data_IF_178759321104
#
_entry.id   IF_178759321104
#
_cell.length_a   1.000
_cell.length_b   1.000
_cell.length_c   1.000
_cell.angle_alpha   90.00
_cell.angle_beta   90.00
_cell.angle_gamma   90.00
#
_symmetry.space_group_name_H-M   'P 1'
#
loop_
_entity.id
_entity.type
_entity.pdbx_description
1 polymer ?
#
# COMPACT_ATOMS: atom_id res chain seq x y z
N UNK A 1 -25.16 -25.84 -64.98
CA UNK A 1 -25.03 -26.05 -63.60
C UNK A 1 -24.66 -24.79 -63.25
N UNK A 2 -25.90 -24.18 -62.16
CA UNK A 2 -25.32 -22.70 -61.85
C UNK A 2 -25.15 -22.98 -59.93
N UNK A 3 -23.91 -22.40 -60.04
CA UNK A 3 -23.23 -22.67 -58.41
C UNK A 3 -23.50 -21.36 -57.94
N UNK A 4 -24.31 -21.68 -56.43
CA UNK A 4 -24.78 -21.38 -55.40
C UNK A 4 -23.45 -21.03 -54.48
N UNK A 5 -23.30 -19.49 -54.54
CA UNK A 5 -22.27 -19.29 -53.55
C UNK A 5 -23.24 -19.24 -52.25
N UNK A 6 -23.05 -20.03 -51.45
CA UNK A 6 -23.22 -20.22 -50.16
C UNK A 6 -22.39 -18.86 -49.39
N UNK A 7 -23.03 -17.53 -49.52
CA UNK A 7 -21.99 -16.55 -48.46
C UNK A 7 -22.82 -16.97 -47.39
N UNK A 8 -21.31 -17.40 -46.56
CA UNK A 8 -21.46 -17.93 -45.15
C UNK A 8 -21.12 -16.62 -44.14
N UNK A 9 -22.34 -16.09 -43.64
CA UNK A 9 -22.40 -15.02 -42.84
C UNK A 9 -21.72 -15.45 -41.48
N UNK A 10 -20.21 -15.20 -41.49
CA UNK A 10 -19.85 -15.46 -40.24
C UNK A 10 -20.45 -14.54 -39.21
N UNK A 11 -21.59 -15.60 -38.20
CA UNK A 11 -21.95 -15.38 -37.03
C UNK A 11 -21.01 -15.31 -36.33
N UNK A 12 -20.67 -14.43 -36.05
CA UNK A 12 -19.52 -13.67 -34.35
C UNK A 12 -20.45 -15.46 -33.24
N UNK A 13 -19.70 -16.18 -33.09
CA UNK A 13 -20.23 -16.84 -31.90
C UNK A 13 -20.05 -16.21 -31.02
N UNK A 14 -21.27 -16.28 -29.90
CA UNK A 14 -21.04 -15.19 -28.97
C UNK A 14 -19.93 -15.91 -27.87
N UNK A 15 -18.93 -14.71 -27.29
CA UNK A 15 -18.01 -14.53 -26.64
C UNK A 15 -18.23 -15.75 -25.16
N UNK A 16 -17.91 -16.55 -24.76
CA UNK A 16 -18.71 -17.38 -23.78
C UNK A 16 -16.99 -17.08 -22.89
N UNK A 17 -17.44 -17.14 -21.64
CA UNK A 17 -16.47 -17.18 -20.69
C UNK A 17 -15.16 -18.29 -20.45
N UNK A 18 -15.59 -19.41 -20.71
CA UNK A 18 -14.89 -20.68 -21.18
C UNK A 18 -14.00 -20.71 -21.78
N UNK A 19 -13.56 -20.29 -23.19
CA UNK A 19 -13.30 -19.62 -24.26
C UNK A 19 -12.20 -18.87 -24.05
N UNK A 20 -12.45 -17.56 -22.91
CA UNK A 20 -11.29 -16.93 -22.44
C UNK A 20 -10.83 -17.96 -21.58
N UNK A 21 -11.44 -18.36 -20.71
CA UNK A 21 -10.21 -19.31 -20.06
C UNK A 21 -9.43 -20.52 -20.67
N UNK A 22 -9.58 -21.08 -22.07
CA UNK A 22 -9.23 -21.83 -22.23
C UNK A 22 -8.04 -21.26 -23.62
N UNK A 23 -8.09 -19.56 -23.70
CA UNK A 23 -7.43 -18.94 -24.49
C UNK A 23 -6.28 -18.69 -23.51
N UNK A 24 -6.88 -18.05 -22.36
CA UNK A 24 -5.85 -17.99 -21.56
C UNK A 24 -4.67 -19.22 -20.71
N UNK A 25 -5.29 -20.09 -20.66
CA UNK A 25 -4.58 -21.33 -20.57
C UNK A 25 -3.59 -22.17 -21.83
N UNK A 26 -3.80 -21.83 -22.76
CA UNK A 26 -3.32 -22.15 -23.72
C UNK A 26 -2.11 -21.14 -24.07
N UNK A 27 -1.77 -19.90 -23.07
CA UNK A 27 -0.79 -18.98 -23.64
C UNK A 27 -1.30 -18.01 -24.40
N UNK A 28 -2.48 -17.76 -25.22
CA UNK A 28 -3.03 -16.75 -26.38
C UNK A 28 -3.48 -15.65 -25.34
N UNK A 29 -2.97 -14.58 -26.32
CA UNK A 29 -3.46 -13.27 -25.82
C UNK A 29 -5.10 -12.99 -26.16
N UNK A 30 -5.62 -12.19 -25.13
CA UNK A 30 -6.77 -11.95 -24.73
C UNK A 30 -7.19 -10.26 -25.87
N UNK A 31 -8.10 -10.46 -26.37
CA UNK A 31 -8.39 -9.03 -26.82
C UNK A 31 -9.32 -7.98 -25.83
N UNK A 32 -9.37 -6.72 -26.26
CA UNK A 32 -10.07 -6.22 -25.26
C UNK A 32 -11.34 -6.07 -25.09
N UNK A 33 -12.17 -6.52 -26.28
CA UNK A 33 -13.52 -7.22 -26.30
C UNK A 33 -13.70 -8.44 -25.38
N UNK A 34 -12.79 -9.14 -25.55
CA UNK A 34 -12.75 -10.34 -24.68
C UNK A 34 -12.40 -10.02 -22.99
N UNK A 35 -12.07 -9.08 -22.69
CA UNK A 35 -11.35 -8.78 -21.76
C UNK A 35 -12.68 -7.85 -21.01
N UNK A 36 -13.30 -7.38 -21.43
CA UNK A 36 -14.30 -6.32 -21.28
C UNK A 36 -15.45 -7.21 -21.06
N UNK A 37 -15.89 -8.31 -21.92
CA UNK A 37 -16.90 -9.18 -21.49
C UNK A 37 -16.73 -9.89 -20.49
N UNK A 38 -15.65 -10.40 -20.25
CA UNK A 38 -14.96 -10.71 -18.57
C UNK A 38 -15.25 -9.92 -17.62
N UNK A 39 -15.01 -8.95 -17.62
CA UNK A 39 -14.91 -7.68 -16.57
C UNK A 39 -16.46 -7.66 -16.40
N UNK A 40 -17.05 -7.18 -17.51
CA UNK A 40 -18.43 -6.88 -17.02
C UNK A 40 -19.38 -7.74 -16.74
N UNK A 41 -18.76 -9.58 -16.82
CA UNK A 41 -19.78 -10.58 -16.90
C UNK A 41 -19.03 -10.92 -15.17
N UNK A 42 -18.44 -10.49 -14.71
CA UNK A 42 -17.65 -10.46 -13.15
C UNK A 42 -18.33 -9.26 -12.41
N UNK A 43 -18.98 -7.86 -13.08
CA UNK A 43 -19.61 -6.93 -12.57
C UNK A 43 -20.76 -7.22 -12.08
N UNK A 44 -21.52 -7.97 -13.05
CA UNK A 44 -23.02 -7.88 -13.08
C UNK A 44 -23.29 -9.48 -12.34
N UNK A 45 -22.15 -10.13 -11.81
CA UNK A 45 -22.47 -11.63 -11.35
C UNK A 45 -22.72 -12.97 -12.45
N UNK A 46 -22.78 -12.34 -13.50
CA UNK A 46 -23.55 -13.31 -14.97
C UNK A 46 -22.22 -14.62 -14.78
N UNK A 47 -20.80 -14.01 -14.86
CA UNK A 47 -19.66 -15.22 -14.32
C UNK A 47 -19.42 -15.84 -13.45
N UNK A 48 -19.73 -17.21 -12.79
CA UNK A 48 -19.56 -17.69 -11.12
C UNK A 48 -18.46 -17.82 -11.13
N UNK A 49 -18.29 -17.66 -9.93
CA UNK A 49 -17.14 -17.68 -8.86
C UNK A 49 -15.44 -18.57 -9.75
N UNK A 50 -16.37 -20.06 -9.38
CA UNK A 50 -15.52 -21.27 -10.35
C UNK A 50 -14.61 -21.06 -11.52
N UNK A 51 -15.38 -19.76 -12.60
CA UNK A 51 -15.22 -19.50 -13.64
C UNK A 51 -13.69 -18.67 -13.34
N UNK A 52 -13.99 -17.61 -12.95
CA UNK A 52 -13.41 -16.91 -12.43
C UNK A 52 -12.04 -16.91 -11.58
N UNK A 53 -12.34 -17.72 -10.83
CA UNK A 53 -11.00 -18.58 -9.99
C UNK A 53 -10.46 -19.15 -11.00
N UNK A 54 -10.64 -19.74 -12.18
CA UNK A 54 -10.35 -20.76 -13.12
C UNK A 54 -9.21 -20.13 -13.67
N UNK A 55 -9.67 -18.99 -14.47
CA UNK A 55 -8.80 -17.64 -15.35
C UNK A 55 -8.13 -17.09 -14.09
N UNK A 56 -7.72 -16.88 -13.08
CA UNK A 56 -7.22 -15.99 -11.97
C UNK A 56 -5.87 -17.25 -12.07
N UNK A 57 -6.36 -18.26 -11.87
CA UNK A 57 -5.19 -19.47 -12.20
C UNK A 57 -4.73 -19.35 -13.26
N UNK A 58 -5.09 -19.34 -14.50
CA UNK A 58 -4.48 -19.38 -15.80
C UNK A 58 -3.82 -18.26 -16.20
N UNK A 59 -4.13 -17.22 -16.09
CA UNK A 59 -3.22 -15.68 -15.56
C UNK A 59 -2.16 -15.88 -14.71
N UNK A 60 -2.42 -16.26 -13.33
CA UNK A 60 -1.34 -16.38 -12.40
C UNK A 60 0.21 -17.76 -13.40
N UNK A 61 -0.44 -18.76 -13.48
CA UNK A 61 0.44 -19.80 -14.60
C UNK A 61 1.36 -19.22 -15.73
N UNK A 62 0.62 -18.44 -16.71
CA UNK A 62 0.98 -17.89 -18.01
C UNK A 62 0.94 -16.33 -18.34
N UNK A 63 0.82 -15.88 -17.20
CA UNK A 63 0.79 -14.56 -17.38
C UNK A 63 -0.11 -13.67 -18.15
N UNK A 64 -0.11 -12.49 -18.56
CA UNK A 64 -0.52 -11.40 -19.65
C UNK A 64 0.75 -10.29 -20.11
N UNK A 65 0.35 -10.17 -21.25
CA UNK A 65 1.16 -9.11 -21.72
C UNK A 65 0.69 -7.37 -21.10
N UNK A 66 1.40 -6.46 -21.23
CA UNK A 66 1.09 -5.39 -20.73
C UNK A 66 0.28 -4.60 -21.47
N UNK A 67 -0.20 -4.58 -22.66
CA UNK A 67 -1.37 -4.43 -23.44
C UNK A 67 -2.90 -4.98 -22.60
N UNK A 68 -2.65 -6.62 -22.71
CA UNK A 68 -3.54 -7.11 -22.34
C UNK A 68 -3.94 -6.93 -20.52
N UNK A 69 -3.06 -6.59 -19.75
CA UNK A 69 -2.91 -6.03 -18.35
C UNK A 69 -3.44 -4.57 -18.32
N UNK A 70 -3.13 -3.78 -19.38
CA UNK A 70 -3.98 -2.62 -19.54
C UNK A 70 -5.10 -2.65 -19.71
N UNK A 71 -5.76 -3.22 -20.84
CA UNK A 71 -7.41 -3.61 -21.22
C UNK A 71 -7.88 -3.95 -19.72
N UNK A 72 -7.18 -4.45 -18.89
CA UNK A 72 -8.23 -5.49 -17.73
C UNK A 72 -8.26 -4.41 -16.64
N UNK A 73 -6.98 -3.55 -16.12
CA UNK A 73 -7.31 -2.35 -15.74
C UNK A 73 -8.03 -1.50 -15.81
N UNK A 74 -8.01 -0.79 -17.50
CA UNK A 74 -9.63 0.02 -17.58
C UNK A 74 -10.67 -0.72 -17.62
N UNK A 75 -11.05 -1.66 -18.18
CA UNK A 75 -12.20 -2.18 -17.73
C UNK A 75 -12.58 -2.72 -16.35
N UNK A 76 -11.50 -2.57 -15.22
CA UNK A 76 -11.89 -2.87 -14.28
C UNK A 76 -12.27 -1.32 -13.82
N UNK A 77 -11.50 -0.64 -13.70
CA UNK A 77 -11.75 0.87 -13.44
C UNK A 77 -13.13 1.32 -13.78
N UNK A 78 -13.32 1.22 -15.12
CA UNK A 78 -14.88 1.48 -15.91
C UNK A 78 -15.72 0.56 -15.07
N UNK A 79 -15.65 -0.70 -14.54
CA UNK A 79 -17.10 -1.34 -13.78
C UNK A 79 -17.46 -1.08 -13.27
N UNK A 80 -17.41 0.64 -12.75
CA UNK A 80 -17.99 1.33 -11.33
C UNK A 80 -17.80 2.97 -11.96
N UNK A 81 -18.04 3.85 -11.00
CA UNK A 81 -17.88 4.86 -10.65
C UNK A 81 -16.26 5.87 -11.10
N UNK A 82 -16.18 6.61 -11.76
CA UNK A 82 -14.75 7.49 -11.97
C UNK A 82 -15.33 8.40 -11.18
N UNK A 83 -14.06 8.86 -10.34
CA UNK A 83 -14.32 10.48 -9.99
C UNK A 83 -13.44 11.15 -10.86
N UNK A 84 -14.26 12.17 -11.47
CA UNK A 84 -14.10 13.81 -11.97
C UNK A 84 -13.30 14.58 -11.10
N UNK A 85 -11.99 15.20 -10.81
CA UNK A 85 -11.69 15.85 -10.12
C UNK A 85 -11.01 17.12 -11.13
N UNK A 86 -11.54 17.51 -11.81
CA UNK A 86 -10.76 18.46 -12.65
C UNK A 86 -11.42 19.37 -12.21
N UNK A 87 -12.47 19.69 -11.72
CA UNK A 87 -12.95 21.01 -11.13
C UNK A 87 -12.52 21.32 -9.39
N UNK A 88 -11.92 20.13 -9.33
CA UNK A 88 -11.43 20.34 -7.92
C UNK A 88 -9.99 20.76 -7.64
N UNK A 89 -9.22 20.23 -8.26
CA UNK A 89 -7.94 19.92 -8.02
C UNK A 89 -7.19 20.59 -9.61
N UNK A 90 -6.22 21.03 -9.75
CA UNK A 90 -5.08 21.33 -10.83
C UNK A 90 -4.53 20.24 -11.25
N UNK A 91 -4.21 18.97 -10.38
CA UNK A 91 -3.49 17.67 -10.82
C UNK A 91 -4.09 17.20 -9.71
N UNK A 92 -4.37 15.82 -10.19
CA UNK A 92 -5.21 15.45 -9.06
C UNK A 92 -3.77 14.02 -8.91
N UNK A 93 -3.02 14.08 -7.60
CA UNK A 93 -2.45 13.31 -7.30
C UNK A 93 -2.22 12.22 -6.16
N UNK A 94 -1.69 11.28 -6.42
CA UNK A 94 -1.57 10.08 -5.72
C UNK A 94 -0.21 9.24 -5.32
N UNK A 95 -0.23 8.73 -3.89
CA UNK A 95 0.69 7.78 -3.51
C UNK A 95 0.11 6.63 -3.01
N UNK A 96 0.98 5.19 -3.62
CA UNK A 96 0.16 3.88 -3.37
C UNK A 96 2.10 3.69 -3.18
N UNK A 97 1.73 2.71 -1.96
CA UNK A 97 2.44 1.66 -1.23
C UNK A 97 2.08 0.12 -1.49
N UNK A 98 2.87 -0.74 -2.29
CA UNK A 98 2.74 -1.70 -2.05
C UNK A 98 2.39 -2.85 -0.84
N UNK A 99 3.10 -2.20 0.04
CA UNK A 99 2.40 -2.45 1.72
C UNK A 99 3.86 -3.59 2.21
N UNK A 100 3.56 -2.98 3.26
CA UNK A 100 5.01 -3.62 4.03
C UNK A 100 4.92 -3.25 5.63
N UNK A 101 5.84 -3.60 6.44
CA UNK A 101 6.12 -3.72 8.13
C UNK A 101 6.34 -2.18 8.09
N UNK A 102 5.43 -1.41 9.11
CA UNK A 102 6.21 -0.41 9.62
C UNK A 102 5.88 0.91 8.43
N UNK A 103 5.12 0.45 7.35
CA UNK A 103 4.42 1.42 6.50
C UNK A 103 3.72 2.50 6.56
N UNK A 104 4.17 3.32 7.97
CA UNK A 104 3.00 4.53 7.90
C UNK A 104 3.41 5.88 7.08
N UNK A 105 4.49 5.64 5.67
CA UNK A 105 5.15 6.88 4.82
C UNK A 105 3.69 7.76 4.42
N UNK A 106 3.08 7.28 4.27
CA UNK A 106 1.12 7.64 4.23
C UNK A 106 1.21 9.08 4.87
N UNK A 107 0.90 8.83 6.29
CA UNK A 107 0.82 9.92 7.28
C UNK A 107 1.79 11.16 7.55
N UNK A 108 2.84 10.61 6.80
CA UNK A 108 4.01 12.19 6.87
C UNK A 108 3.88 12.60 5.45
N UNK A 109 4.00 11.55 4.49
CA UNK A 109 4.36 12.10 3.31
C UNK A 109 2.80 13.29 2.56
N UNK A 110 2.05 12.67 2.74
CA UNK A 110 0.62 13.66 2.18
C UNK A 110 0.59 14.80 3.17
N UNK A 111 1.09 14.90 4.16
CA UNK A 111 0.96 16.74 5.04
C UNK A 111 2.01 17.18 4.48
N UNK A 112 2.98 16.67 4.29
CA UNK A 112 4.51 17.30 3.64
C UNK A 112 3.99 17.85 2.50
N UNK A 113 3.47 16.95 1.37
CA UNK A 113 2.84 17.58 -0.11
C UNK A 113 2.23 18.60 0.08
N UNK A 114 1.44 18.50 0.84
CA UNK A 114 0.13 19.62 0.68
C UNK A 114 0.53 20.93 1.83
N UNK A 115 1.42 20.56 2.44
CA UNK A 115 2.25 21.80 3.39
C UNK A 115 3.17 22.85 1.85
N UNK A 116 3.36 21.87 1.21
CA UNK A 116 4.21 22.20 -0.43
C UNK A 116 2.93 22.82 -1.21
N UNK A 117 2.05 22.98 -1.01
CA UNK A 117 0.90 23.61 -1.68
C UNK A 117 0.41 22.72 -3.06
N UNK A 118 0.65 21.16 -2.81
CA UNK A 118 -0.04 19.88 -3.40
C UNK A 118 -1.01 19.44 -2.94
N UNK A 119 -2.49 19.61 -3.64
CA UNK A 119 -3.04 18.50 -2.73
C UNK A 119 -3.25 17.38 -3.27
N UNK A 120 -3.71 16.50 -2.08
CA UNK A 120 -3.77 15.55 -2.69
C UNK A 120 -4.77 14.44 -1.57
N UNK A 121 -5.67 14.10 -2.53
CA UNK A 121 -6.62 13.05 -2.01
C UNK A 121 -6.29 11.53 -2.22
N UNK A 122 -6.42 10.77 -1.36
CA UNK A 122 -6.05 9.37 -1.13
C UNK A 122 -7.22 8.28 -0.89
N UNK A 123 -7.37 7.64 -1.62
CA UNK A 123 -7.73 6.31 -0.96
C UNK A 123 -7.07 4.88 -0.62
N UNK A 124 -7.30 4.98 0.46
CA UNK A 124 -6.16 3.60 1.42
C UNK A 124 -7.29 2.24 1.30
N UNK A 125 -6.34 1.69 1.63
CA UNK A 125 -6.85 0.27 2.44
C UNK A 125 -6.67 -0.10 3.97
N UNK A 126 -7.34 -1.18 4.71
CA UNK A 126 -7.12 -1.69 5.80
C UNK A 126 -5.97 -2.77 5.51
N UNK A 127 -5.02 -3.35 6.67
CA UNK A 127 -3.77 -4.44 6.57
C UNK A 127 -4.54 -5.75 5.91
N UNK A 128 -3.28 -6.27 5.27
CA UNK A 128 -3.90 -7.46 4.84
C UNK A 128 -2.69 -8.42 5.38
N UNK A 129 -2.95 -9.73 5.46
CA UNK A 129 -1.87 -10.62 6.38
C UNK A 129 -0.70 -9.78 7.10
N UNK A 130 0.67 -10.23 6.77
CA UNK A 130 1.45 -9.38 7.97
C UNK A 130 1.73 -7.51 7.64
N UNK A 131 1.33 -7.17 7.13
CA UNK A 131 1.52 -5.88 6.63
C UNK A 131 0.07 -5.02 7.43
N UNK A 132 0.68 -4.23 8.05
CA UNK A 132 -0.49 -2.96 8.97
C UNK A 132 -1.20 -2.40 7.39
N UNK A 133 -2.58 -1.72 7.55
CA UNK A 133 -3.48 -1.24 7.26
C UNK A 133 -3.22 0.49 7.85
N UNK A 134 -3.06 1.66 6.66
CA UNK A 134 -3.71 2.67 6.57
C UNK A 134 -4.30 3.50 7.47
N UNK A 135 -5.62 2.72 6.78
CA UNK A 135 -6.88 3.10 7.58
C UNK A 135 -6.98 2.57 9.08
N UNK A 136 -6.50 1.28 9.35
CA UNK A 136 -6.11 0.85 10.96
C UNK A 136 -5.66 1.74 11.63
N UNK A 137 -4.35 2.31 11.31
CA UNK A 137 -3.51 3.58 11.86
C UNK A 137 -4.30 4.64 12.17
N UNK A 138 -4.90 5.00 11.49
CA UNK A 138 -6.05 6.55 11.18
C UNK A 138 -7.11 5.94 11.89
N UNK A 139 -7.65 4.92 12.18
CA UNK A 139 -9.12 4.33 13.15
C UNK A 139 -8.40 4.00 15.25
N UNK A 140 -6.89 3.95 14.97
CA UNK A 140 -6.63 4.73 16.40
C UNK A 140 -6.94 6.08 17.28
N UNK A 141 -7.20 7.20 16.19
CA UNK A 141 -7.47 8.57 16.68
C UNK A 141 -9.33 8.38 17.06
N UNK A 142 -9.16 8.61 18.27
CA UNK A 142 -10.92 8.25 18.48
C UNK A 142 -12.14 9.22 17.23
N UNK A 143 -12.99 9.14 16.87
CA UNK A 143 -13.82 9.47 16.12
C UNK A 143 -13.41 9.76 14.64
N UNK A 144 -12.02 9.18 13.98
CA UNK A 144 -11.58 9.75 12.64
C UNK A 144 -12.52 8.60 11.88
N UNK A 145 -13.17 9.45 10.85
CA UNK A 145 -13.55 8.60 9.41
C UNK A 145 -13.18 8.22 8.45
N UNK A 146 -13.08 7.11 8.28
CA UNK A 146 -12.32 6.28 7.48
C UNK A 146 -13.02 6.10 6.09
N UNK A 147 -14.70 6.21 5.85
CA UNK A 147 -15.29 6.22 4.99
C UNK A 147 -16.28 7.66 4.96
N UNK A 148 -15.82 8.19 3.97
CA UNK A 148 -16.50 9.15 3.37
C UNK A 148 -17.24 9.33 1.64
N UNK A 149 -18.51 9.90 1.33
CA UNK A 149 -18.96 9.58 0.75
C UNK A 149 -18.31 10.57 -0.80
N UNK A 150 -18.13 10.41 -2.05
CA UNK A 150 -17.63 10.97 -2.87
C UNK A 150 -17.66 12.73 -3.08
N UNK A 151 -19.23 12.96 -2.59
CA UNK A 151 -19.23 14.71 -2.33
C UNK A 151 -18.40 15.06 -1.28
N UNK A 152 -18.44 14.32 0.00
CA UNK A 152 -17.57 15.04 1.25
C UNK A 152 -16.18 14.82 0.68
N UNK A 153 -15.60 13.46 -0.11
CA UNK A 153 -13.94 13.54 -0.27
C UNK A 153 -13.84 14.63 -1.36
N UNK A 154 -14.36 15.30 -2.40
CA UNK A 154 -14.62 16.32 -3.23
C UNK A 154 -14.52 17.50 -2.51
N UNK A 155 -15.43 17.96 -1.88
CA UNK A 155 -15.80 19.15 -1.12
C UNK A 155 -14.63 19.21 -0.34
N UNK A 156 -13.51 18.41 0.69
CA UNK A 156 -12.77 18.32 1.37
C UNK A 156 -11.17 18.57 0.79
N UNK A 157 -11.42 17.63 -0.17
CA UNK A 157 -10.18 18.30 -0.82
C UNK A 157 -9.83 19.46 -2.00
N UNK A 158 -10.88 20.14 -2.08
CA UNK A 158 -11.28 21.52 -2.42
C UNK A 158 -11.17 22.35 -1.18
N UNK A 159 -11.22 22.39 -0.48
CA UNK A 159 -11.54 22.98 0.77
C UNK A 159 -10.47 23.06 1.79
N UNK A 160 -9.57 21.68 2.33
CA UNK A 160 -8.34 21.70 3.34
C UNK A 160 -7.41 21.62 2.06
N UNK A 161 -7.45 21.03 1.13
CA UNK A 161 -6.47 20.25 0.46
C UNK A 161 -6.12 18.80 0.33
N UNK A 162 -6.28 18.40 1.72
CA UNK A 162 -5.71 16.60 2.06
C UNK A 162 -7.34 16.27 2.27
N UNK A 163 -7.04 14.74 1.73
CA UNK A 163 -8.17 13.45 2.07
C UNK A 163 -7.40 12.36 2.34
N UNK A 164 -7.48 11.56 3.32
CA UNK A 164 -7.34 10.37 3.26
C UNK A 164 -8.23 9.45 3.99
N UNK A 165 -8.65 8.30 2.77
CA UNK A 165 -10.29 7.64 3.63
C UNK A 165 -10.11 6.15 2.77
N UNK A 166 -11.22 5.61 3.47
CA UNK A 166 -11.17 4.00 2.46
C UNK A 166 -12.16 4.30 0.94
N UNK A 167 -11.54 3.45 0.37
CA UNK A 167 -12.02 3.02 -0.83
C UNK A 167 -13.12 2.70 -0.70
N UNK A 168 -14.79 3.80 -1.79
CA UNK A 168 -15.92 3.49 -1.91
C UNK A 168 -16.32 2.11 -2.70
N UNK A 169 -17.39 1.58 -2.47
CA UNK A 169 -17.55 -0.09 -2.56
C UNK A 169 -17.94 0.22 -4.25
N UNK A 170 -18.17 1.36 -5.04
CA UNK A 170 -18.79 2.10 -6.16
C UNK A 170 -17.80 2.38 -7.42
N UNK A 171 -16.09 2.26 -6.61
CA UNK A 171 -14.95 2.13 -7.39
C UNK A 171 -14.38 1.00 -7.85
N UNK A 172 -14.44 0.54 -8.92
CA UNK A 172 -13.95 0.10 -9.57
C UNK A 172 -14.34 -1.64 -8.60
N UNK A 173 -15.49 -1.71 -9.04
CA UNK A 173 -16.95 -3.08 -8.29
C UNK A 173 -15.92 -4.47 -8.79
N UNK A 174 -15.73 -4.24 -9.88
CA UNK A 174 -15.01 -6.10 -10.93
C UNK A 174 -13.71 -6.02 -9.79
N UNK A 175 -13.12 -5.15 -9.61
CA UNK A 175 -11.86 -5.69 -8.46
C UNK A 175 -12.03 -6.16 -6.96
N UNK A 176 -13.00 -5.47 -7.01
CA UNK A 176 -13.22 -5.70 -5.10
C UNK A 176 -13.95 -7.05 -5.33
N UNK A 177 -14.33 -8.11 -6.30
CA UNK A 177 -14.86 -8.95 -6.39
C UNK A 177 -13.36 -9.85 -6.97
N UNK A 178 -12.99 -9.79 -7.75
CA UNK A 178 -11.71 -10.62 -8.36
C UNK A 178 -10.89 -10.45 -6.96
N UNK A 179 -10.87 -9.93 -6.29
CA UNK A 179 -9.69 -9.84 -5.16
C UNK A 179 -10.11 -10.58 -4.51
N UNK A 180 -11.10 -10.49 -3.72
CA UNK A 180 -11.73 -11.41 -2.95
C UNK A 180 -11.75 -12.71 -3.09
N UNK A 181 -11.83 -13.37 -4.66
CA UNK A 181 -11.81 -14.70 -4.47
C UNK A 181 -10.46 -14.98 -4.65
N UNK A 182 -9.16 -13.91 -5.60
CA UNK A 182 -8.34 -14.10 -5.50
C UNK A 182 -7.42 -14.91 -4.26
N UNK A 183 -8.15 -14.23 -2.55
CA UNK A 183 -7.47 -14.32 -1.50
C UNK A 183 -7.45 -15.94 -1.00
N UNK A 184 -8.72 -16.24 -1.86
CA UNK A 184 -9.17 -17.37 -1.25
C UNK A 184 -8.66 -18.44 -1.95
N UNK A 185 -8.43 -18.57 -3.35
CA UNK A 185 -7.73 -19.28 -4.14
C UNK A 185 -6.31 -20.03 -5.18
N UNK A 186 -5.68 -18.64 -3.59
CA UNK A 186 -4.09 -18.62 -3.99
C UNK A 186 -3.54 -17.85 -5.36
N UNK A 187 -4.10 -17.22 -5.52
CA UNK A 187 -4.06 -16.61 -6.99
C UNK A 187 -3.32 -14.87 -6.55
N UNK A 188 -3.32 -14.59 -5.58
CA UNK A 188 -2.70 -13.44 -4.88
C UNK A 188 -1.53 -13.06 -5.42
N UNK A 189 -0.11 -13.87 -5.88
CA UNK A 189 0.85 -13.80 -6.40
C UNK A 189 1.25 -13.15 -7.72
N UNK A 190 0.06 -13.08 -8.92
CA UNK A 190 0.24 -12.76 -10.05
C UNK A 190 0.66 -11.80 -10.38
N UNK A 191 1.42 -11.03 -10.73
CA UNK A 191 2.00 -10.12 -11.18
C UNK A 191 1.23 -8.77 -11.86
N UNK A 192 0.42 -9.53 -13.15
CA UNK A 192 -0.75 -8.48 -14.01
C UNK A 192 -1.91 -8.41 -13.04
N UNK A 193 -2.51 -9.01 -11.88
CA UNK A 193 -3.24 -9.07 -11.31
C UNK A 193 -3.17 -7.97 -9.76
N UNK A 194 -2.11 -8.12 -9.27
CA UNK A 194 -1.54 -6.89 -8.72
C UNK A 194 -1.75 -5.36 -9.99
N UNK A 195 -1.19 -5.78 -10.61
CA UNK A 195 -0.48 -4.69 -11.38
C UNK A 195 -1.90 -3.97 -11.78
N UNK A 196 -3.36 -4.59 -12.32
CA UNK A 196 -4.51 -4.11 -12.62
C UNK A 196 -5.30 -3.50 -11.45
N UNK A 197 -5.21 -4.48 -10.59
CA UNK A 197 -6.03 -4.21 -9.09
C UNK A 197 -5.46 -2.88 -8.11
N UNK A 198 -4.05 -2.38 -8.64
CA UNK A 198 -3.63 -1.25 -7.72
C UNK A 198 -3.97 -0.35 -9.09
N UNK A 199 -3.61 -0.70 -9.95
CA UNK A 199 -3.89 0.80 -10.97
C UNK A 199 -5.31 1.05 -11.61
N UNK A 200 -6.20 0.24 -11.26
CA UNK A 200 -7.54 0.26 -11.36
C UNK A 200 -7.97 1.31 -10.53
N UNK A 201 -8.11 0.98 -9.33
CA UNK A 201 -8.54 2.13 -8.24
C UNK A 201 -7.90 2.93 -8.20
N UNK A 202 -6.41 3.44 -8.67
CA UNK A 202 -5.83 4.88 -8.65
C UNK A 202 -6.93 5.70 -9.91
N UNK A 203 -6.77 5.20 -11.37
CA UNK A 203 -7.67 5.63 -12.55
C UNK A 203 -8.93 5.59 -11.94
N UNK A 204 -10.07 5.06 -11.26
CA UNK A 204 -11.11 5.16 -10.88
C UNK A 204 -11.47 6.22 -10.15
N UNK A 205 -10.41 6.03 -8.78
CA UNK A 205 -10.23 7.66 -8.29
C UNK A 205 -9.45 9.17 -8.91
N UNK A 206 -9.80 9.15 -9.95
CA UNK A 206 -9.32 10.10 -10.66
C UNK A 206 -7.68 10.51 -10.46
N UNK A 207 -6.92 10.30 -10.24
CA UNK A 207 -4.99 10.03 -10.27
C UNK A 207 -4.89 10.58 -11.81
N UNK A 208 -4.17 11.45 -11.87
CA UNK A 208 -3.12 11.98 -13.05
C UNK A 208 -2.57 11.55 -12.90
N UNK A 209 -1.31 11.43 -11.94
CA UNK A 209 0.05 11.25 -11.65
C UNK A 209 0.23 10.60 -10.20
N UNK A 210 0.89 9.54 -10.19
CA UNK A 210 0.90 8.58 -9.21
C UNK A 210 2.37 8.32 -9.02
N UNK A 211 2.78 8.05 -7.73
CA UNK A 211 3.69 7.75 -7.48
C UNK A 211 3.67 6.43 -6.59
N UNK A 212 4.44 5.60 -7.58
CA UNK A 212 4.55 4.16 -6.48
C UNK A 212 5.45 3.48 -5.82
N UNK A 213 5.34 3.55 -4.85
CA UNK A 213 6.40 2.68 -3.71
C UNK A 213 6.25 1.14 -3.58
N UNK A 214 7.19 1.01 -4.45
CA UNK A 214 7.33 -0.60 -4.18
C UNK A 214 8.14 -1.03 -3.45
N UNK A 215 7.79 -1.93 -2.50
CA UNK A 215 8.52 -2.78 -1.29
C UNK A 215 8.96 -4.27 -1.93
N UNK A 216 10.53 -4.38 -1.34
CA UNK A 216 11.34 -5.66 -1.95
C UNK A 216 11.76 -5.37 -0.56
N UNK A 217 11.67 -6.96 -0.28
CA UNK A 217 12.11 -8.18 0.30
C UNK A 217 11.37 -9.09 1.40
N UNK A 218 11.81 -9.34 2.37
CA UNK A 218 11.47 -10.28 3.73
C UNK A 218 10.03 -9.76 3.96
N UNK A 219 9.73 -8.76 3.88
CA UNK A 219 8.40 -8.02 4.67
C UNK A 219 7.83 -7.54 3.51
N UNK A 220 7.38 -7.53 2.61
CA UNK A 220 7.14 -6.91 0.99
C UNK A 220 6.18 -8.70 0.55
N UNK A 221 5.40 -7.95 -1.10
CA UNK A 221 4.72 -8.89 -1.73
C UNK A 221 5.98 -9.72 -2.50
N UNK A 222 6.90 -8.53 -2.59
CA UNK A 222 7.75 -8.76 -3.68
C UNK A 222 8.94 -9.39 -3.02
N UNK A 223 9.48 -10.18 -3.46
CA UNK A 223 10.45 -10.55 -2.50
C UNK A 223 11.88 -10.75 -2.97
N UNK A 224 12.05 -10.63 -3.92
CA UNK A 224 13.29 -9.74 -5.14
C UNK A 224 13.10 -8.66 -5.69
N UNK A 225 14.36 -8.28 -5.90
CA UNK A 225 14.76 -7.09 -6.81
C UNK A 225 14.26 -7.10 -8.20
N UNK A 226 14.14 -8.12 -8.94
CA UNK A 226 13.32 -8.52 -10.03
C UNK A 226 12.13 -8.73 -10.43
N UNK A 227 11.34 -8.88 -9.09
CA UNK A 227 9.94 -9.28 -9.37
C UNK A 227 9.42 -7.66 -9.12
N UNK A 228 10.07 -7.31 -8.29
CA UNK A 228 9.15 -5.62 -8.12
C UNK A 228 9.82 -4.75 -9.20
N UNK A 229 10.88 -4.83 -9.98
CA UNK A 229 11.45 -4.27 -11.43
C UNK A 229 9.91 -4.80 -12.35
N UNK A 230 9.32 -6.19 -12.20
CA UNK A 230 8.96 -6.74 -13.24
C UNK A 230 7.45 -5.41 -12.69
N UNK A 231 6.93 -5.76 -12.01
CA UNK A 231 5.81 -5.05 -11.35
C UNK A 231 5.94 -3.93 -12.04
N UNK A 232 6.82 -2.92 -11.18
CA UNK A 232 7.12 -1.55 -11.47
C UNK A 232 7.00 -1.26 -13.05
N UNK A 233 7.59 -2.18 -13.66
CA UNK A 233 7.74 -1.89 -15.49
C UNK A 233 6.18 -1.54 -15.78
N UNK A 234 5.76 -3.02 -15.22
CA UNK A 234 3.86 -3.21 -15.99
C UNK A 234 3.65 -1.73 -15.63
N UNK A 235 3.02 -1.53 -14.69
CA UNK A 235 2.57 -0.51 -13.42
C UNK A 235 3.00 0.79 -14.35
N UNK A 236 4.03 1.09 -14.72
CA UNK A 236 4.92 2.19 -15.31
C UNK A 236 3.83 1.94 -17.13
N UNK A 237 4.05 0.75 -17.92
CA UNK A 237 3.37 1.10 -18.94
C UNK A 237 1.76 1.16 -18.95
N UNK A 238 1.17 0.36 -18.03
CA UNK A 238 -0.44 0.80 -17.77
C UNK A 238 -0.87 2.22 -17.44
N UNK A 239 0.15 2.55 -16.57
CA UNK A 239 0.52 4.74 -16.72
C UNK A 239 0.55 4.93 -18.14
N UNK A 240 1.47 4.61 -18.37
CA UNK A 240 1.74 5.39 -19.87
C UNK A 240 0.58 5.23 -20.74
N UNK A 241 0.16 3.61 -21.33
CA UNK A 241 -0.86 3.89 -22.14
C UNK A 241 -2.41 4.02 -21.44
N UNK A 242 -2.82 4.17 -20.25
CA UNK A 242 -3.88 5.16 -20.03
C UNK A 242 -3.78 6.30 -19.75
N UNK A 243 -2.66 7.23 -20.31
CA UNK A 243 -2.61 8.53 -20.08
C UNK A 243 -1.94 8.85 -18.88
N UNK A 244 -1.50 8.49 -17.84
CA UNK A 244 -1.19 8.91 -16.48
C UNK A 244 0.23 9.13 -16.36
N UNK A 245 0.15 10.06 -15.55
CA UNK A 245 2.42 10.24 -15.32
C UNK A 245 2.49 9.40 -13.79
N UNK A 246 3.61 8.32 -14.43
CA UNK A 246 3.50 7.46 -12.88
C UNK A 246 5.02 7.29 -13.08
N UNK A 247 5.49 7.15 -11.71
CA UNK A 247 6.90 7.22 -11.22
C UNK A 247 7.14 6.01 -10.15
N UNK A 248 7.78 4.97 -10.15
CA UNK A 248 7.78 4.13 -9.53
C UNK A 248 9.01 4.23 -8.66
N UNK A 249 9.24 3.62 -7.02
CA UNK A 249 10.28 3.54 -6.38
C UNK A 249 10.20 2.51 -5.67
N UNK A 250 11.41 1.19 -6.18
CA UNK A 250 12.11 0.40 -5.34
C UNK A 250 12.53 0.45 -4.35
N UNK A 251 11.71 -0.17 -2.65
CA UNK A 251 12.48 0.52 -1.54
C UNK A 251 12.17 -0.44 -0.89
N UNK A 252 13.30 -0.82 0.34
CA UNK A 252 13.56 -2.06 1.02
C UNK A 252 12.72 -2.11 1.85
N UNK A 253 12.37 -3.45 2.36
CA UNK A 253 10.97 -4.34 2.98
C UNK A 253 12.24 -5.41 3.70
N UNK A 254 13.26 -5.89 3.75
CA UNK A 254 13.82 -6.52 4.62
C UNK A 254 13.68 -6.67 6.15
N UNK A 255 13.57 -5.09 6.54
CA UNK A 255 13.34 -4.78 7.94
C UNK A 255 12.05 -4.26 7.86
N UNK A 256 11.98 -3.47 9.18
CA UNK A 256 10.73 -2.65 9.14
C UNK A 256 11.11 -1.44 9.23
N UNK A 257 10.26 -0.83 8.51
CA UNK A 257 10.44 1.03 8.14
C UNK A 257 10.55 1.76 9.32
N UNK A 258 11.31 2.31 10.12
CA UNK A 258 11.36 3.22 11.04
C UNK A 258 11.12 1.93 11.75
N UNK A 259 10.64 2.61 13.42
CA UNK A 259 11.52 1.74 14.59
C UNK A 259 9.51 0.90 15.30
N UNK A 260 8.36 1.58 14.70
CA UNK A 260 7.38 1.15 15.04
C UNK A 260 6.76 0.10 14.19
N UNK A 261 5.94 -1.02 15.07
CA UNK A 261 5.00 -1.86 14.52
C UNK A 261 3.78 -1.69 15.30
N UNK A 262 2.86 -1.58 14.67
CA UNK A 262 1.75 -1.60 15.24
C UNK A 262 0.69 0.25 15.27
N UNK A 263 -0.65 -0.17 15.23
CA UNK A 263 -1.46 0.59 14.53
C UNK A 263 -0.91 2.01 15.67
N UNK A 264 -1.76 2.60 16.42
CA UNK A 264 -0.89 3.92 17.56
C UNK A 264 0.02 4.07 17.57
N UNK A 265 1.46 3.05 17.31
CA UNK A 265 2.73 3.12 17.62
C UNK A 265 3.29 3.84 16.60
N UNK A 266 2.62 3.28 15.52
CA UNK A 266 3.10 4.10 14.06
C UNK A 266 2.35 5.35 13.99
N UNK A 267 1.08 5.72 14.23
CA UNK A 267 0.55 6.82 14.37
C UNK A 267 1.76 8.13 15.19
N UNK A 268 1.94 7.31 16.07
CA UNK A 268 3.10 8.25 17.13
C UNK A 268 4.26 8.57 16.33
N UNK A 269 4.82 7.47 15.82
CA UNK A 269 5.55 7.79 15.30
C UNK A 269 5.63 8.22 14.23
N UNK A 270 4.69 8.79 13.59
CA UNK A 270 3.98 9.49 12.12
C UNK A 270 4.45 10.73 12.52
N UNK A 271 3.93 11.09 13.75
CA UNK A 271 3.47 12.59 14.21
C UNK A 271 5.56 12.63 15.00
N UNK A 272 6.06 11.84 15.64
CA UNK A 272 6.47 12.27 16.23
C UNK A 272 7.91 12.74 14.82
N UNK A 273 7.72 12.17 13.57
CA UNK A 273 8.66 12.14 12.42
C UNK A 273 8.46 13.82 11.99
N UNK A 274 7.14 14.14 11.81
CA UNK A 274 6.25 15.70 12.21
C UNK A 274 7.09 16.68 12.73
N UNK A 275 7.40 16.23 13.96
CA UNK A 275 8.09 17.02 14.35
C UNK A 275 9.77 17.25 14.49
N UNK A 276 10.08 16.53 13.00
CA UNK A 276 11.92 16.08 13.44
C UNK A 276 12.62 15.20 14.20
N UNK A 277 11.37 14.28 14.83
CA UNK A 277 12.53 13.68 15.98
C UNK A 277 11.56 11.80 15.88
N UNK A 278 11.03 11.72 14.38
CA UNK A 278 11.30 10.54 14.21
C UNK A 278 12.58 9.34 13.81
N UNK A 279 12.38 8.36 13.41
CA UNK A 279 14.26 7.58 12.97
C UNK A 279 14.27 8.17 11.52
N UNK A 280 15.44 8.20 11.63
CA UNK A 280 16.57 8.97 10.07
C UNK A 280 16.09 8.02 9.04
N UNK A 281 15.75 6.95 9.13
CA UNK A 281 15.18 5.55 7.84
C UNK A 281 14.30 6.48 7.37
N UNK A 282 13.64 6.51 8.45
CA UNK A 282 11.82 6.62 7.92
C UNK A 282 12.05 8.43 7.88
N UNK A 283 12.18 9.22 8.06
CA UNK A 283 12.14 10.06 7.75
C UNK A 283 12.67 10.33 6.33
N UNK A 284 14.10 9.98 6.21
CA UNK A 284 14.57 9.94 4.72
C UNK A 284 13.96 9.41 3.78
N UNK A 285 12.90 8.36 4.20
CA UNK A 285 12.38 7.64 3.06
C UNK A 285 11.11 8.53 2.47
N UNK A 286 10.44 9.03 3.60
CA UNK A 286 8.61 10.38 3.78
C UNK A 286 9.46 11.61 2.81
N UNK A 287 10.86 11.99 3.00
CA UNK A 287 11.89 13.03 1.97
C UNK A 287 11.44 12.88 0.51
N UNK A 288 12.33 11.64 0.50
CA UNK A 288 12.18 10.97 -1.25
C UNK A 288 11.30 11.14 -1.95
N UNK A 289 10.40 10.13 -0.93
CA UNK A 289 8.52 10.49 -1.70
C UNK A 289 8.19 11.08 -1.68
N UNK A 290 8.14 12.20 -1.25
CA UNK A 290 7.68 13.37 -1.68
C UNK A 290 8.38 14.65 -2.66
N UNK A 291 10.07 14.49 -2.67
CA UNK A 291 10.56 14.86 -3.34
C UNK A 291 9.82 14.52 -4.74
N UNK A 292 9.59 13.24 -4.81
CA UNK A 292 9.60 12.93 -6.14
C UNK A 292 7.75 13.23 -6.44
N UNK A 293 6.50 13.34 -5.63
CA UNK A 293 4.93 13.41 -5.62
C UNK A 293 5.90 15.45 -6.01
N UNK A 294 6.40 16.16 -5.60
CA UNK A 294 6.51 17.47 -5.68
C UNK A 294 6.89 17.84 -7.36
N UNK A 295 7.73 16.86 -7.47
CA UNK A 295 8.46 17.37 -8.78
C UNK A 295 7.08 16.71 -10.19
N UNK A 296 6.75 15.90 -10.02
CA UNK A 296 5.85 14.74 -10.48
C UNK A 296 4.46 16.11 -10.47
N UNK A 297 4.03 16.58 -9.62
CA UNK A 297 3.12 17.50 -9.36
C UNK A 297 3.18 18.94 -9.85
N UNK A 298 4.70 19.43 -9.92
CA UNK A 298 5.01 20.62 -10.86
C UNK A 298 4.80 21.74 -9.66
N UNK A 299 5.41 21.11 -8.43
CA UNK A 299 5.55 22.52 -7.31
C UNK A 299 7.14 22.47 -7.37
N UNK A 300 8.54 21.41 -7.67
CA UNK A 300 9.69 21.54 -7.98
C UNK A 300 10.13 21.03 -9.43
N UNK A 301 10.84 21.98 -9.29
CA UNK A 301 11.69 21.37 -10.59
C UNK A 301 12.62 20.16 -11.06
N UNK A 302 12.97 20.05 -9.74
CA UNK A 302 13.92 19.07 -9.78
C UNK A 302 13.75 18.32 -8.35
N UNK A 303 14.39 16.97 -8.23
CA UNK A 303 14.48 16.51 -6.68
C UNK A 303 15.05 16.70 -5.43
N UNK A 304 16.23 17.78 -5.73
CA UNK A 304 16.99 18.54 -5.07
C UNK A 304 16.04 19.70 -4.45
N UNK A 305 15.26 20.34 -5.05
CA UNK A 305 14.50 21.45 -4.54
C UNK A 305 13.46 20.56 -3.90
N UNK A 306 13.01 19.53 -4.79
CA UNK A 306 11.52 19.30 -3.77
C UNK A 306 12.08 18.74 -2.34
N UNK A 307 12.90 18.12 -2.26
CA UNK A 307 13.29 17.55 -0.70
C UNK A 307 13.86 18.84 -0.13
N UNK A 308 14.49 19.61 -0.12
CA UNK A 308 14.51 21.31 0.30
C UNK A 308 13.03 21.51 0.79
N UNK A 309 12.06 21.53 -0.20
CA UNK A 309 10.69 22.05 0.38
C UNK A 309 10.28 21.20 1.20
N UNK A 310 10.31 19.43 1.31
CA UNK A 310 9.92 18.93 2.17
C UNK A 310 10.23 18.83 3.25
N UNK A 311 11.53 19.16 3.82
CA UNK A 311 12.38 19.62 4.63
C UNK A 311 11.95 20.73 5.39
N UNK A 312 11.66 22.38 4.78
CA UNK A 312 11.18 22.78 5.11
C UNK A 312 9.99 22.67 5.43
N UNK A 313 8.92 22.32 5.29
CA UNK A 313 7.73 21.71 5.58
C UNK A 313 7.55 21.04 6.94
N UNK A 314 8.31 19.85 7.43
CA UNK A 314 8.54 19.59 8.46
C UNK A 314 9.28 20.59 9.63
N UNK A 315 10.28 21.45 9.43
CA UNK A 315 11.18 22.76 10.10
C UNK A 315 10.44 23.42 10.53
N UNK A 316 9.26 23.88 9.81
CA UNK A 316 8.46 25.15 10.17
C UNK A 316 6.98 24.58 10.78
N UNK A 317 7.25 23.33 11.34
CA UNK A 317 5.82 22.43 11.57
C UNK A 317 4.60 22.79 10.54
N UNK A 318 4.73 22.98 9.25
CA UNK A 318 3.52 23.10 8.72
C UNK A 318 2.82 21.69 7.96
N UNK A 319 3.79 20.89 7.31
CA UNK A 319 3.55 19.12 7.69
C UNK A 319 2.43 19.14 9.15
N UNK A 320 3.39 18.99 9.88
CA UNK A 320 2.19 18.42 11.43
C UNK A 320 1.05 19.60 11.35
N UNK A 321 0.82 20.78 10.91
CA UNK A 321 -0.91 21.26 11.02
C UNK A 321 -1.63 20.71 9.80
N UNK A 322 -0.78 20.35 8.67
CA UNK A 322 -1.76 19.37 7.57
C UNK A 322 -2.19 18.03 8.31
N UNK A 323 -1.58 17.25 9.02
CA UNK A 323 -1.96 16.19 10.00
C UNK A 323 -3.04 16.15 10.52
N UNK A 324 -2.64 17.94 11.58
CA UNK A 324 -3.74 17.90 12.40
C UNK A 324 -5.27 18.14 11.33
N UNK A 325 -5.13 19.40 10.54
CA UNK A 325 -6.25 19.55 9.71
C UNK A 325 -6.85 18.37 9.25
N UNK A 326 -5.80 17.71 8.81
CA UNK A 326 -6.87 15.92 8.23
C UNK A 326 -7.52 15.84 9.05
N UNK A 327 -7.53 15.23 10.41
CA UNK A 327 -7.80 14.60 11.68
C UNK A 327 -8.80 15.33 11.51
N UNK A 328 -8.72 16.47 11.85
CA UNK A 328 -10.35 17.72 12.27
C UNK A 328 -11.30 17.74 11.41
N UNK A 329 -10.87 17.74 10.01
CA UNK A 329 -11.57 17.67 8.99
C UNK A 329 -12.24 15.94 9.08
N UNK A 330 -11.91 15.24 9.49
CA UNK A 330 -12.73 14.13 8.93
C UNK A 330 -13.22 13.36 10.51
N UNK A 331 -12.92 14.24 11.83
CA UNK A 331 -13.74 14.23 12.57
C UNK A 331 -12.98 13.24 13.82
N UNK A 332 -11.48 13.13 13.76
CA UNK A 332 -11.03 13.05 14.77
C UNK A 332 -10.79 13.76 15.81
N UNK A 333 -10.36 13.28 17.00
CA UNK A 333 -10.17 13.84 18.02
C UNK A 333 -8.38 13.81 18.07
N UNK A 334 -8.45 15.42 17.44
CA UNK A 334 -6.99 16.23 17.54
C UNK A 334 -6.27 16.37 18.54
N UNK A 335 -6.77 16.25 19.74
CA UNK A 335 -6.08 16.28 21.40
C UNK A 335 -5.13 15.08 21.06
N UNK A 336 -5.27 13.94 20.59
CA UNK A 336 -4.66 12.44 20.05
C UNK A 336 -3.27 13.15 19.60
N UNK A 337 -3.67 13.73 18.84
CA UNK A 337 -2.54 14.20 17.82
C UNK A 337 -1.33 15.53 18.66
N UNK A 338 -1.91 16.26 19.17
CA UNK A 338 -1.43 16.98 19.90
C UNK A 338 -0.65 16.32 21.60
N UNK A 339 -1.47 15.38 21.90
CA UNK A 339 -0.45 14.98 22.88
C UNK A 339 -1.02 13.22 22.62
N UNK A 340 0.19 12.86 22.38
CA UNK A 340 0.21 11.73 21.58
C UNK A 340 0.03 10.58 23.14
N UNK A 341 0.64 10.86 23.95
CA UNK A 341 0.37 9.88 25.25
C UNK A 341 -0.96 9.34 25.24
N UNK A 342 -1.89 10.40 25.34
CA UNK A 342 -3.44 9.89 24.97
C UNK A 342 -3.81 8.79 24.02
N UNK A 343 -2.85 8.19 23.22
CA UNK A 343 -3.33 6.99 22.66
C UNK A 343 -3.27 5.53 23.84
N UNK A 344 -3.82 4.85 23.27
CA UNK A 344 -4.56 3.84 24.04
C UNK A 344 -2.91 2.95 24.60
N UNK A 345 -2.79 2.67 25.48
CA UNK A 345 -1.50 1.99 26.18
C UNK A 345 -2.12 0.52 26.32
N UNK A 346 -0.50 -0.15 26.18
CA UNK A 346 -0.92 -1.84 26.20
C UNK A 346 -0.60 -1.91 27.67
N UNK A 347 -1.50 -2.83 28.42
CA UNK A 347 -1.35 -3.47 29.93
C UNK A 347 -0.17 -4.23 30.24
N UNK A 348 1.00 -4.71 29.33
CA UNK A 348 2.06 -5.60 29.68
C UNK A 348 3.38 -4.65 28.27
N UNK A 349 4.19 -4.18 29.16
CA UNK A 349 5.54 -3.28 28.20
C UNK A 349 6.53 -3.90 28.68
N UNK A 350 6.99 -5.38 27.77
CA UNK A 350 8.53 -6.07 28.03
C UNK A 350 9.58 -5.51 27.36
N UNK A 351 10.89 -4.85 27.60
CA UNK A 351 11.75 -4.13 27.27
C UNK A 351 12.38 -5.79 26.92
N UNK A 352 12.88 -6.44 25.15
CA UNK A 352 13.55 -7.53 24.77
C UNK A 352 14.84 -7.14 24.73
N UNK A 353 16.00 -8.11 26.08
CA UNK A 353 17.34 -7.47 25.62
C UNK A 353 18.23 -8.14 25.06
N UNK A 354 19.45 -7.89 24.40
CA UNK A 354 20.30 -8.57 23.44
C UNK A 354 21.00 -10.00 24.65
N UNK A 355 21.31 -11.02 24.09
CA UNK A 355 21.64 -12.33 24.83
C UNK A 355 22.84 -12.53 24.53
N UNK A 356 23.29 -11.63 23.50
CA UNK A 356 24.78 -11.49 22.96
C UNK A 356 25.07 -10.39 22.59
N UNK A 357 26.66 -9.95 21.53
CA UNK A 357 27.11 -9.01 21.32
C UNK A 357 27.07 -9.66 19.63
N UNK A 358 27.53 -8.66 18.86
CA UNK A 358 27.90 -8.54 17.25
C UNK A 358 26.95 -7.24 16.55
N UNK A 359 27.45 -7.60 14.98
CA UNK A 359 26.28 -7.07 14.64
C UNK A 359 25.43 -7.84 13.68
N UNK A 360 23.89 -6.73 13.66
CA UNK A 360 23.03 -7.48 13.29
C UNK A 360 23.35 -7.56 11.96
N UNK A 361 22.76 -9.12 11.07
CA UNK A 361 22.92 -9.44 10.22
C UNK A 361 21.51 -9.22 9.16
N UNK A 362 20.57 -9.37 10.04
CA UNK A 362 18.96 -9.36 9.46
C UNK A 362 18.14 -9.15 10.33
N UNK A 363 17.14 -8.55 10.62
CA UNK A 363 16.11 -8.41 11.11
C UNK A 363 14.86 -8.37 10.65
N UNK A 364 14.17 -9.65 10.49
CA UNK A 364 13.19 -9.93 9.84
C UNK A 364 11.99 -9.47 9.95
N UNK A 365 11.47 -8.35 8.74
CA UNK A 365 10.21 -7.44 8.92
C UNK A 365 8.75 -8.39 8.81
N UNK A 366 9.01 -9.50 8.20
CA UNK A 366 7.85 -10.36 7.88
C UNK A 366 7.48 -11.41 9.00
N UNK A 367 8.46 -11.79 10.05
CA UNK A 367 8.15 -12.77 11.17
C UNK A 367 7.52 -11.30 12.39
N UNK A 368 8.10 -10.15 12.20
CA UNK A 368 7.61 -8.88 12.89
C UNK A 368 6.35 -8.73 12.71
N UNK A 369 5.83 -8.56 11.31
CA UNK A 369 4.67 -8.60 10.96
C UNK A 369 3.76 -9.31 11.44
N UNK A 370 3.99 -10.53 11.15
CA UNK A 370 3.30 -11.79 11.57
C UNK A 370 3.39 -11.71 12.78
N UNK A 371 4.07 -11.60 13.79
CA UNK A 371 3.81 -11.71 15.28
C UNK A 371 2.93 -10.39 15.90
N UNK A 372 3.03 -8.98 15.24
CA UNK A 372 1.99 -8.19 15.33
C UNK A 372 0.83 -8.48 15.50
N UNK A 373 0.61 -9.05 14.24
CA UNK A 373 -0.64 -9.41 14.05
C UNK A 373 -1.26 -10.70 14.94
N UNK A 374 -0.33 -11.80 15.77
CA UNK A 374 -0.36 -12.45 16.54
C UNK A 374 -1.13 -11.62 18.00
N UNK A 375 -0.47 -10.75 17.97
CA UNK A 375 -0.68 -9.86 19.66
C UNK A 375 -1.92 -9.14 19.14
N UNK A 376 -2.85 -8.91 18.15
CA UNK A 376 -3.77 -7.90 18.04
C UNK A 376 -3.65 -7.07 16.88
N UNK A 377 -2.63 -6.61 16.36
CA UNK A 377 -2.46 -5.28 15.48
C UNK A 377 -2.86 -5.48 14.31
N UNK A 378 -2.70 -6.68 14.11
CA UNK A 378 -3.72 -7.06 12.72
C UNK A 378 -5.20 -8.02 13.05
N UNK A 379 -5.76 -7.99 11.59
CA UNK A 379 -6.53 -9.28 11.89
C UNK A 379 -6.38 -10.77 11.07
N UNK A 380 -6.45 -11.56 11.76
CA UNK A 380 -6.64 -13.10 11.19
C UNK A 380 -7.76 -13.33 10.71
N UNK A 381 -8.81 -12.64 10.91
CA UNK A 381 -10.24 -13.50 9.92
C UNK A 381 -11.09 -11.51 9.46
N UNK A 382 -11.26 -11.71 8.23
CA UNK A 382 -12.10 -10.23 7.82
C UNK A 382 -12.88 -9.98 8.52
N UNK A 383 -13.03 -9.25 8.87
CA UNK A 383 -13.60 -8.42 10.36
C UNK A 383 -13.72 -8.93 11.71
N UNK A 384 -12.65 -9.06 12.24
CA UNK A 384 -12.15 -9.09 13.50
C UNK A 384 -11.29 -7.81 13.99
N UNK A 385 -11.87 -7.62 15.24
CA UNK A 385 -10.91 -6.29 15.90
C UNK A 385 -10.18 -6.00 15.58
N UNK A 386 -9.25 -4.76 15.72
CA UNK A 386 -7.72 -4.28 15.98
C UNK A 386 -7.57 -4.29 17.30
N UNK A 387 -6.72 -4.39 17.84
CA UNK A 387 -5.86 -3.98 19.21
C UNK A 387 -5.14 -2.80 18.41
N UNK A 388 -5.57 -1.62 18.73
CA UNK A 388 -4.71 -0.09 18.68
C UNK A 388 -3.10 -0.23 19.39
N UNK A 389 -3.41 -0.41 20.66
CA UNK A 389 -2.17 -0.69 21.71
C UNK A 389 -0.92 -0.99 21.51
N UNK A 390 -1.21 -2.62 21.23
CA UNK A 390 -0.28 -3.28 20.89
C UNK A 390 0.80 -3.23 19.54
N UNK A 391 1.76 -3.80 19.62
CA UNK A 391 2.83 -3.90 18.56
C UNK A 391 4.54 -3.77 19.29
N UNK A 392 5.19 -3.24 18.37
CA UNK A 392 6.96 -3.12 18.73
C UNK A 392 7.29 -1.85 18.16
N UNK A 393 8.44 -1.86 19.33
CA UNK A 393 9.32 -0.28 18.98
C UNK A 393 11.14 -1.55 18.33
N UNK A 394 11.61 -1.27 17.66
CA UNK A 394 12.54 -2.15 17.00
C UNK A 394 13.44 -1.25 17.38
N UNK A 395 14.80 -1.49 17.88
CA UNK A 395 16.40 -0.43 18.74
C UNK A 395 16.95 -0.61 17.69
N UNK A 396 17.02 -0.96 16.95
CA UNK A 396 17.94 -1.70 16.17
C UNK A 396 17.92 -2.07 14.82
N UNK A 397 18.75 -1.94 13.33
CA UNK A 397 18.81 -2.17 12.35
C UNK A 397 20.08 -3.32 11.93
N UNK A 398 19.87 -3.44 10.41
CA UNK A 398 20.81 -4.01 9.97
C UNK A 398 22.00 -3.07 9.90
N UNK A 399 23.46 -3.80 10.33
CA UNK A 399 24.36 -3.01 10.21
C UNK A 399 24.64 -2.65 11.62
N UNK A 400 23.50 -2.52 12.58
CA UNK A 400 24.78 -1.95 14.05
C UNK A 400 24.76 -2.86 14.67
N UNK A 401 25.55 -2.33 15.51
CA UNK A 401 26.43 -3.25 16.49
C UNK A 401 26.03 -3.05 17.83
N UNK A 402 25.61 -4.45 18.22
CA UNK A 402 24.50 -4.32 19.43
C UNK A 402 25.20 -5.63 20.56
N UNK A 403 25.72 -4.34 21.88
CA UNK A 403 26.14 -5.12 22.77
C UNK A 403 24.71 -5.91 23.92
N UNK A 404 25.46 -7.52 24.13
CA UNK A 404 24.83 -8.27 25.43
C UNK A 404 24.34 -7.33 26.59
N UNK A 405 22.91 -7.07 26.40
CA UNK A 405 21.89 -6.36 27.27
C UNK A 405 21.51 -5.38 27.15
N UNK A 406 22.12 -4.78 25.65
CA UNK A 406 21.45 -3.49 24.67
C UNK A 406 19.50 -3.95 24.56
N UNK A 407 18.92 -2.92 24.29
CA UNK A 407 17.37 -3.79 24.25
C UNK A 407 17.34 -3.94 22.28
N UNK A 408 16.64 -4.94 22.16
CA UNK A 408 16.84 -5.45 20.85
C UNK A 408 15.26 -4.80 20.03
N UNK A 409 13.86 -4.92 20.89
CA UNK A 409 12.63 -4.42 20.84
C UNK A 409 12.38 -4.32 22.30
N UNK A 410 10.88 -3.55 22.11
CA UNK A 410 9.92 -3.48 23.01
C UNK A 410 9.01 -4.17 22.60
N UNK A 411 7.96 -4.81 23.49
CA UNK A 411 7.08 -5.39 23.37
C UNK A 411 5.93 -4.95 23.57
N UNK A 412 4.54 -4.17 23.30
CA UNK A 412 3.77 -3.94 23.84
C UNK A 412 2.40 -4.67 23.54
N UNK A 413 1.61 -5.49 24.40
CA UNK A 413 0.74 -6.49 24.92
C UNK A 413 -0.18 -6.17 25.73
N UNK A 414 -1.63 -6.91 25.40
CA UNK A 414 -2.76 -6.68 26.40
C UNK A 414 -3.01 -8.37 26.95
N UNK A 415 -2.42 -9.27 26.39
CA UNK A 415 -2.30 -10.53 26.72
C UNK A 415 -0.90 -11.26 27.17
N UNK A 416 -0.99 -11.94 28.44
CA UNK A 416 0.74 -12.12 28.91
C UNK A 416 1.28 -13.40 27.81
N UNK A 417 0.15 -14.48 27.90
CA UNK A 417 0.14 -15.53 27.25
C UNK A 417 1.11 -15.24 25.66
N UNK A 418 0.72 -14.20 24.75
CA UNK A 418 0.85 -13.28 23.59
C UNK A 418 2.10 -12.71 23.66
N UNK A 419 2.36 -12.05 24.92
CA UNK A 419 3.42 -11.31 24.69
C UNK A 419 4.88 -12.21 24.75
N UNK A 420 4.77 -13.40 25.83
CA UNK A 420 5.56 -14.70 26.04
C UNK A 420 5.92 -15.53 24.61
N UNK A 421 4.88 -15.51 23.72
CA UNK A 421 5.04 -16.31 22.59
C UNK A 421 6.05 -15.57 21.81
N UNK A 422 5.44 -13.81 21.49
CA UNK A 422 6.13 -13.02 20.46
C UNK A 422 7.28 -12.83 21.40
N UNK A 423 7.67 -12.43 22.50
CA UNK A 423 9.20 -12.95 22.86
C UNK A 423 10.11 -14.02 22.23
N UNK A 424 9.61 -14.96 22.50
CA UNK A 424 9.88 -16.32 22.24
C UNK A 424 10.37 -16.38 20.74
N UNK A 425 9.09 -16.13 19.90
CA UNK A 425 9.21 -16.28 18.42
C UNK A 425 10.16 -15.36 17.68
N UNK A 426 10.15 -14.17 18.00
CA UNK A 426 10.72 -13.10 17.45
C UNK A 426 12.42 -13.07 18.16
N UNK A 427 13.16 -13.95 18.49
CA UNK A 427 14.38 -14.22 18.85
C UNK A 427 14.96 -14.45 17.42
N UNK A 428 14.08 -15.48 16.30
CA UNK A 428 14.66 -16.22 15.33
C UNK A 428 14.77 -15.03 14.34
N UNK A 429 14.06 -13.77 14.77
CA UNK A 429 13.87 -12.31 13.75
C UNK A 429 15.63 -11.76 13.18
N UNK A 430 15.73 -11.71 14.45
CA UNK A 430 17.35 -11.27 14.20
C UNK A 430 18.65 -12.24 14.04
N UNK A 431 19.71 -11.91 12.65
CA UNK A 431 20.22 -12.78 12.64
C UNK A 431 21.86 -12.12 12.68
N UNK A 432 22.46 -12.36 13.22
CA UNK A 432 23.87 -11.91 13.63
C UNK A 432 25.40 -12.34 12.76
N UNK A 433 25.92 -11.74 12.96
CA UNK A 433 27.50 -11.43 12.27
C UNK A 433 28.78 -11.17 13.19
N UNK A 434 29.62 -11.96 13.44
CA UNK A 434 30.91 -11.41 13.75
C UNK A 434 31.58 -10.43 13.09
N UNK A 435 31.65 -10.11 11.86
CA UNK A 435 32.17 -9.21 11.04
C UNK A 435 31.26 -8.18 10.61
N UNK A 436 31.64 -6.98 10.34
CA UNK A 436 30.78 -5.22 9.82
C UNK A 436 29.85 -5.68 8.87
N UNK A 437 28.59 -5.39 8.98
CA UNK A 437 27.47 -5.81 7.84
C UNK A 437 27.30 -4.47 7.20
N UNK A 438 27.11 -4.18 6.16
CA UNK A 438 26.80 -3.12 5.92
C UNK A 438 25.00 -2.81 6.22
N UNK A 439 24.25 -1.01 6.43
CA UNK A 439 22.82 -0.97 6.78
C UNK A 439 22.51 -1.38 4.82
N UNK A 440 21.42 -1.54 5.16
CA UNK A 440 20.51 -1.77 4.24
C UNK A 440 20.09 -0.61 3.31
N UNK A 441 19.86 -0.37 2.00
CA UNK A 441 19.76 0.68 1.10
C UNK A 441 18.23 0.99 1.18
N UNK A 442 18.40 2.25 1.48
CA UNK A 442 16.78 2.38 1.57
C UNK A 442 15.89 2.41 0.34
N UNK A 443 16.12 2.38 -0.61
CA UNK A 443 16.12 2.82 -2.44
C UNK A 443 17.15 1.79 -3.20
N UNK A 444 16.38 1.23 -3.56
CA UNK A 444 17.23 -0.06 -5.15
C UNK A 444 17.51 1.03 -6.64
N UNK A 445 18.41 0.65 -7.15
CA UNK A 445 18.26 1.64 -8.26
C UNK A 445 17.83 0.89 -9.59
#
# INVERSE_FOLDING_TARGET
VKYVTICIVDKECPVRAVDIIIKKREKQELTEEEIRFFVDGITRGEIPDYQISAWAMAVLLNGMTPLETTNLTLAMANSGEILDLSGVVKIAMDKHSSGGVGDKTTLVVLPIVVACGLPVGKMSGRGLGFSGGTLDKMESIPGYRVNLTTNEFKEQLRNDGIVLTGQSLDLAPADGKLYALRDVTGTVQSIPLIASSIMSKKIAAGAQAIVLDIKVGLGAFMETIDEARTLANLMTDIGRLAGRAVVTLLSDMNQPLGDAVGNSLEVVEAINTLHSCGPADFREHCLHVSAHMLVLGHRAPDLETGRRMAETAIASGGAFEKFRLLVHAQGGDVSYVDVPEKFPKAKYIEVVKSDRSGTLSRVNARMIGEAAVALGAGRARKGDPVDHAVGFIIHHKVGDRVKKGDPLLTIYANEAAKQTEAREGLRAAFGWSDKPVPALPLFYA
#
